data_IF_158765199589
#
_entry.id   IF_158765199589
#
_cell.length_a   1.000
_cell.length_b   1.000
_cell.length_c   1.000
_cell.angle_alpha   90.00
_cell.angle_beta   90.00
_cell.angle_gamma   90.00
#
_symmetry.space_group_name_H-M   'P 1'
#
loop_
_entity.id
_entity.type
_entity.pdbx_description
1 polymer ?
#
# COMPACT_ATOMS: atom_id res chain seq x y z
N UNK A 1 -31.81 44.40 68.80
CA UNK A 1 -31.45 43.01 68.30
C UNK A 1 -30.37 44.02 66.70
N UNK A 2 -29.67 43.84 66.86
CA UNK A 2 -28.59 44.40 65.51
C UNK A 2 -27.65 43.06 65.34
N UNK A 3 -27.81 42.44 64.10
CA UNK A 3 -27.09 40.93 63.66
C UNK A 3 -25.60 41.39 63.60
N UNK A 4 -24.56 41.51 64.01
CA UNK A 4 -23.60 41.00 63.60
C UNK A 4 -23.01 40.72 62.36
N UNK A 5 -22.63 40.97 60.94
CA UNK A 5 -22.23 40.59 60.01
C UNK A 5 -20.82 40.36 60.12
N UNK A 6 -20.17 38.77 60.05
CA UNK A 6 -18.88 38.55 60.44
C UNK A 6 -18.07 38.57 58.49
N UNK A 7 -17.34 39.58 58.03
CA UNK A 7 -16.78 39.26 57.00
C UNK A 7 -15.20 38.42 57.54
N UNK A 8 -14.96 36.90 56.57
CA UNK A 8 -13.48 36.10 57.10
C UNK A 8 -12.72 37.34 56.75
N UNK A 9 -11.98 37.53 57.61
CA UNK A 9 -10.40 37.90 57.30
C UNK A 9 -9.35 37.27 56.36
N UNK A 10 -8.91 37.65 55.68
CA UNK A 10 -8.20 36.90 54.67
C UNK A 10 -6.68 36.33 55.22
N UNK A 11 -6.00 35.68 54.98
CA UNK A 11 -5.47 34.46 55.11
C UNK A 11 -3.76 35.61 54.90
N UNK A 12 -2.70 35.45 56.35
CA UNK A 12 -1.40 36.01 56.05
C UNK A 12 -0.28 35.61 55.04
N UNK A 13 0.21 36.43 54.28
CA UNK A 13 0.48 36.24 52.94
C UNK A 13 1.70 34.60 53.31
N UNK A 14 2.49 34.72 54.35
CA UNK A 14 3.13 33.79 54.71
C UNK A 14 2.59 32.43 54.83
N UNK A 15 1.18 31.96 55.16
CA UNK A 15 0.65 30.80 55.09
C UNK A 15 0.50 30.47 53.61
N UNK A 16 -0.26 31.45 52.80
CA UNK A 16 -0.46 31.13 51.25
C UNK A 16 0.72 30.72 50.75
N UNK A 17 2.05 31.43 50.95
CA UNK A 17 3.58 30.88 49.95
C UNK A 17 4.16 29.62 50.59
N UNK A 18 3.73 29.33 52.15
CA UNK A 18 4.16 27.71 51.99
C UNK A 18 2.85 26.59 51.92
N UNK A 19 1.68 26.99 51.54
CA UNK A 19 0.55 26.34 50.76
C UNK A 19 0.78 26.24 49.29
N UNK A 20 1.21 27.30 48.87
CA UNK A 20 1.64 27.53 47.11
C UNK A 20 2.94 26.29 46.91
N UNK A 21 4.12 26.47 48.30
CA UNK A 21 5.11 25.51 47.58
C UNK A 21 4.92 24.13 47.98
N UNK A 22 3.94 23.56 48.90
CA UNK A 22 3.66 22.29 49.15
C UNK A 22 2.90 21.74 47.45
N UNK A 23 1.81 22.55 47.28
CA UNK A 23 1.16 22.52 46.45
C UNK A 23 2.10 22.43 45.21
N UNK A 24 2.80 23.49 44.76
CA UNK A 24 4.30 22.83 43.48
C UNK A 24 5.25 21.83 43.78
N UNK A 25 5.50 21.58 44.98
CA UNK A 25 6.15 19.96 45.09
C UNK A 25 5.46 18.89 45.09
N UNK A 26 3.91 19.00 45.27
CA UNK A 26 3.03 18.09 45.05
C UNK A 26 2.77 17.93 43.32
N UNK A 27 2.47 18.83 43.01
CA UNK A 27 2.92 18.67 41.15
C UNK A 27 3.46 17.76 40.55
N UNK A 28 4.96 18.32 40.87
CA UNK A 28 6.41 18.29 40.92
C UNK A 28 6.69 16.29 41.20
N UNK A 29 6.06 15.97 41.82
CA UNK A 29 6.65 14.59 42.78
C UNK A 29 5.73 14.17 41.65
N UNK A 30 4.41 14.26 41.22
CA UNK A 30 3.57 13.63 40.94
C UNK A 30 3.49 13.49 39.02
N UNK A 31 4.54 14.69 38.24
CA UNK A 31 5.06 14.54 36.98
C UNK A 31 6.34 13.88 36.70
N UNK A 32 6.91 14.33 38.06
CA UNK A 32 8.06 13.00 37.86
C UNK A 32 7.43 11.70 38.37
N UNK A 33 6.99 10.80 38.94
CA UNK A 33 6.10 9.84 39.16
C UNK A 33 5.31 9.55 38.04
N UNK A 34 5.05 10.49 37.17
CA UNK A 34 3.89 10.08 35.51
C UNK A 34 6.07 9.85 34.74
N UNK A 35 6.24 10.98 34.89
CA UNK A 35 7.91 10.60 33.60
C UNK A 35 8.72 9.19 33.85
N UNK A 36 8.94 8.74 35.45
CA UNK A 36 9.26 7.51 35.35
C UNK A 36 8.39 6.20 34.92
N UNK A 37 7.25 6.50 35.56
CA UNK A 37 6.12 5.31 34.75
C UNK A 37 6.35 5.45 33.37
N UNK A 38 6.02 6.75 32.39
CA UNK A 38 6.25 6.60 30.60
C UNK A 38 7.90 6.01 30.54
N UNK A 39 9.08 6.27 31.47
CA UNK A 39 10.27 5.63 31.01
C UNK A 39 9.96 4.05 31.24
N UNK A 40 9.74 3.63 32.10
CA UNK A 40 9.59 2.23 32.61
C UNK A 40 8.67 1.74 31.23
N UNK A 41 7.84 2.09 31.01
CA UNK A 41 7.04 1.89 29.70
C UNK A 41 7.70 1.18 28.60
N UNK A 42 8.48 2.78 28.07
CA UNK A 42 9.72 2.90 26.86
C UNK A 42 10.84 2.32 27.06
N UNK A 43 11.45 1.49 27.92
CA UNK A 43 12.30 0.48 28.45
C UNK A 43 11.76 -0.92 28.40
N UNK A 44 10.36 -1.24 28.65
CA UNK A 44 9.85 -2.56 28.25
C UNK A 44 9.15 -2.79 26.98
N UNK A 45 8.99 -1.85 25.76
CA UNK A 45 8.87 -2.14 24.61
C UNK A 45 10.47 -2.10 23.28
N UNK A 46 10.12 -2.91 22.56
CA UNK A 46 11.26 -2.77 21.36
C UNK A 46 11.28 -1.63 20.84
N UNK A 47 12.52 -1.23 20.78
CA UNK A 47 12.66 0.37 19.82
C UNK A 47 11.67 -0.65 18.08
N UNK A 48 11.27 0.76 17.42
CA UNK A 48 10.83 0.14 16.37
C UNK A 48 12.03 -0.25 15.52
N UNK A 49 13.32 0.02 15.49
CA UNK A 49 14.40 -0.61 14.70
C UNK A 49 14.28 -2.27 15.10
N UNK A 50 14.18 -2.67 16.21
CA UNK A 50 14.41 -3.64 17.00
C UNK A 50 13.74 -4.90 15.80
N UNK A 51 14.37 -5.84 15.14
CA UNK A 51 14.18 -7.04 14.22
C UNK A 51 15.14 -8.38 14.64
N UNK A 52 14.30 -8.97 14.20
CA UNK A 52 15.15 -10.87 13.82
C UNK A 52 15.79 -11.05 12.65
N UNK A 53 17.09 -10.60 12.74
CA UNK A 53 17.65 -10.39 11.62
C UNK A 53 17.50 -12.07 10.84
N UNK A 54 17.26 -13.18 10.86
CA UNK A 54 16.82 -14.66 10.72
C UNK A 54 15.59 -14.79 9.74
N UNK A 55 14.81 -13.31 10.05
CA UNK A 55 13.33 -13.27 9.56
C UNK A 55 13.27 -12.40 8.03
N UNK A 56 12.45 -12.35 7.15
CA UNK A 56 12.24 -11.33 5.96
C UNK A 56 10.74 -11.15 6.09
N UNK A 57 11.47 -9.84 6.24
CA UNK A 57 10.06 -8.77 6.64
C UNK A 57 9.67 -7.66 4.83
N UNK A 58 10.61 -8.06 3.75
CA UNK A 58 10.22 -7.45 3.12
C UNK A 58 8.62 -7.75 2.54
N UNK A 59 8.45 -8.74 2.64
CA UNK A 59 7.24 -9.49 2.03
C UNK A 59 6.01 -9.38 2.95
N UNK A 60 6.54 -8.79 4.21
CA UNK A 60 5.20 -9.05 5.14
C UNK A 60 4.04 -8.32 4.88
N UNK A 61 3.12 -8.76 4.85
CA UNK A 61 1.98 -7.68 4.91
C UNK A 61 0.81 -7.36 5.73
N UNK A 62 1.44 -5.96 6.07
CA UNK A 62 0.94 -5.20 7.75
C UNK A 62 1.36 -4.25 8.15
N UNK A 63 -0.11 -3.92 8.24
CA UNK A 63 -0.27 -2.08 8.32
C UNK A 63 0.42 -1.56 9.75
N UNK A 64 0.91 -2.34 10.31
CA UNK A 64 1.99 -2.26 11.40
C UNK A 64 3.18 -1.97 10.78
N UNK A 65 4.03 -2.85 10.27
CA UNK A 65 4.75 -2.55 9.32
C UNK A 65 5.23 -1.14 8.28
N UNK A 66 3.57 -1.42 7.61
CA UNK A 66 4.41 -0.19 6.57
C UNK A 66 4.03 1.17 7.04
N UNK A 67 3.19 1.44 8.55
CA UNK A 67 3.25 2.62 9.30
C UNK A 67 4.23 2.85 10.20
N UNK A 68 5.28 1.81 10.04
CA UNK A 68 6.58 2.32 11.27
C UNK A 68 7.83 2.40 9.98
N UNK A 69 8.42 3.90 9.48
CA UNK A 69 9.19 4.08 8.61
C UNK A 69 10.58 3.39 9.60
N UNK A 70 10.88 3.21 10.54
CA UNK A 70 12.01 2.82 11.25
C UNK A 70 11.94 1.47 11.09
N UNK A 71 11.10 0.89 11.71
CA UNK A 71 10.95 -0.58 11.50
C UNK A 71 11.20 -1.47 10.05
N UNK A 72 10.55 -0.67 9.06
CA UNK A 72 10.46 -1.24 7.96
C UNK A 72 12.02 -0.89 7.44
N UNK A 73 12.40 0.41 7.20
CA UNK A 73 13.90 0.51 6.57
C UNK A 73 15.29 0.05 7.28
N UNK A 74 14.76 -0.27 8.52
CA UNK A 74 15.63 -1.39 9.62
C UNK A 74 15.88 -2.75 9.03
N UNK A 75 14.41 -3.41 8.34
CA UNK A 75 14.94 -4.69 8.45
C UNK A 75 14.43 -4.90 7.26
N UNK A 76 14.21 -4.13 6.16
CA UNK A 76 14.23 -4.00 5.01
C UNK A 76 16.07 -4.54 4.20
N UNK A 77 16.23 -5.64 3.07
CA UNK A 77 17.18 -6.33 2.48
C UNK A 77 17.59 -5.07 1.99
N UNK A 78 19.21 -5.35 1.41
CA UNK A 78 20.00 -4.51 0.85
C UNK A 78 19.24 -4.07 -0.62
N UNK A 79 18.81 -5.16 -1.55
CA UNK A 79 18.32 -5.27 -2.31
C UNK A 79 16.95 -4.81 -2.68
N UNK A 80 16.47 -4.36 -1.41
CA UNK A 80 15.26 -4.22 -0.93
C UNK A 80 14.24 -2.86 -2.20
N UNK A 81 13.76 -2.78 -2.44
CA UNK A 81 12.45 -1.51 -3.70
C UNK A 81 11.57 -1.45 -2.93
N UNK A 82 11.69 -0.05 -2.56
CA UNK A 82 10.17 0.34 -2.03
C UNK A 82 8.64 -0.87 -2.91
N UNK A 83 7.87 -1.30 -2.86
CA UNK A 83 6.72 -1.34 -3.24
C UNK A 83 5.46 -1.34 -2.95
N UNK A 84 4.76 0.03 -3.32
CA UNK A 84 3.28 0.30 -2.73
C UNK A 84 2.24 -0.44 -3.57
N UNK A 85 1.12 -0.47 -2.91
CA UNK A 85 0.08 -1.47 -3.30
C UNK A 85 -1.00 -1.67 -2.15
N UNK A 86 -1.59 -2.70 -2.65
CA UNK A 86 -3.01 -2.89 -1.36
C UNK A 86 -3.35 -4.09 -0.97
N UNK A 87 -4.20 -5.46 -1.45
CA UNK A 87 -4.31 -6.68 -0.86
C UNK A 87 -3.22 -7.23 -1.84
N UNK A 88 -3.22 -6.77 -3.12
CA UNK A 88 -2.49 -7.84 -4.16
C UNK A 88 -0.95 -8.53 -3.11
N UNK A 89 -0.58 -7.69 -2.35
CA UNK A 89 0.32 -8.31 -1.14
C UNK A 89 0.35 -8.85 -0.42
N UNK A 90 -1.27 -8.88 0.00
CA UNK A 90 -1.72 -10.04 0.64
C UNK A 90 -1.52 -11.51 -0.10
N UNK A 91 -1.37 -12.27 -1.14
CA UNK A 91 -1.43 -13.54 -2.12
C UNK A 91 0.09 -14.00 -1.26
N UNK A 92 -0.22 -14.78 -0.91
CA UNK A 92 1.45 -15.82 -0.21
C UNK A 92 1.65 -16.73 -1.50
N UNK A 93 2.95 -17.24 -0.96
CA UNK A 93 3.49 -18.25 -1.91
C UNK A 93 3.00 -19.58 -1.93
N UNK A 94 1.62 -19.68 -0.51
CA UNK A 94 0.55 -20.81 -0.51
C UNK A 94 -0.47 -20.90 -1.60
N UNK A 95 -0.36 -20.07 -1.83
CA UNK A 95 -1.65 -19.41 -3.31
C UNK A 95 -1.03 -19.52 -4.49
N UNK A 96 0.28 -18.81 -4.64
CA UNK A 96 0.59 -18.29 -5.80
C UNK A 96 2.30 -18.80 -5.53
N UNK A 97 2.62 -20.08 -6.14
CA UNK A 97 4.25 -20.25 -6.09
C UNK A 97 4.94 -19.65 -6.78
N UNK A 98 4.44 -18.69 -7.54
CA UNK A 98 5.46 -17.74 -8.40
C UNK A 98 5.31 -16.28 -7.97
N UNK A 99 4.46 -15.49 -6.83
CA UNK A 99 4.97 -14.59 -6.38
C UNK A 99 6.11 -13.74 -5.48
N UNK A 100 6.18 -12.70 -5.43
CA UNK A 100 7.53 -12.41 -4.96
C UNK A 100 8.23 -12.60 -3.65
N UNK A 101 7.52 -12.96 -2.99
CA UNK A 101 7.55 -14.03 -1.31
C UNK A 101 8.68 -15.37 -1.93
N UNK A 102 8.23 -15.72 -2.85
CA UNK A 102 9.28 -16.74 -3.21
C UNK A 102 9.97 -16.80 -4.11
N UNK A 103 9.69 -15.68 -5.10
CA UNK A 103 11.25 -16.13 -6.34
C UNK A 103 12.06 -14.97 -5.83
N UNK A 104 11.72 -13.81 -5.65
CA UNK A 104 12.86 -12.58 -4.75
C UNK A 104 12.88 -13.48 -3.68
N UNK A 105 12.03 -12.85 -2.29
CA UNK A 105 12.36 -13.51 -1.29
C UNK A 105 13.16 -14.62 -0.23
N UNK A 106 12.91 -15.22 -0.95
CA UNK A 106 13.63 -16.82 -0.84
C UNK A 106 14.74 -17.03 -1.43
N UNK A 107 15.16 -16.25 -2.79
CA UNK A 107 16.30 -16.41 -3.38
C UNK A 107 17.25 -15.01 -3.38
N UNK A 108 18.06 -14.73 -3.75
CA UNK A 108 19.16 -13.48 -3.55
C UNK A 108 19.25 -13.25 -5.59
N UNK A 109 18.35 -12.57 -6.01
CA UNK A 109 18.68 -12.61 -6.84
C UNK A 109 19.04 -10.99 -7.44
N UNK A 110 19.40 -10.26 -6.46
CA UNK A 110 19.67 -8.45 -6.51
C UNK A 110 18.59 -7.81 -6.82
N UNK A 111 17.59 -8.14 -6.36
CA UNK A 111 16.43 -7.15 -6.29
C UNK A 111 15.21 -7.72 -5.30
N UNK A 112 15.00 -7.14 -4.38
CA UNK A 112 13.57 -7.65 -3.38
C UNK A 112 12.53 -6.76 -3.38
N UNK A 113 11.27 -6.80 -3.09
CA UNK A 113 10.08 -5.97 -2.59
C UNK A 113 9.84 -5.59 -1.16
N UNK A 114 10.31 -4.40 -1.00
CA UNK A 114 9.69 -4.17 0.58
C UNK A 114 8.13 -3.73 0.48
N UNK A 115 7.13 -4.96 0.74
CA UNK A 115 5.90 -4.11 0.57
C UNK A 115 5.46 -3.23 2.03
N UNK A 116 4.94 -2.05 1.15
CA UNK A 116 4.16 -0.66 2.17
C UNK A 116 2.88 -0.66 1.29
N UNK A 117 1.78 -1.09 2.45
CA UNK A 117 0.21 -0.83 2.03
C UNK A 117 -0.14 -1.92 2.25
N UNK A 118 -1.70 -2.01 2.37
CA UNK A 118 -2.78 -3.09 2.79
C UNK A 118 -4.22 -2.68 1.91
N UNK A 119 -5.20 -3.63 2.02
CA UNK A 119 -6.41 -4.02 1.66
C UNK A 119 -7.01 -2.16 1.72
N UNK A 120 -7.29 -1.48 0.80
CA UNK A 120 -7.72 -0.07 0.66
C UNK A 120 -7.25 1.37 0.75
N UNK A 121 -6.00 1.01 0.63
CA UNK A 121 -4.75 1.87 0.50
C UNK A 121 -4.17 2.05 -0.80
N UNK A 122 -5.39 3.46 -1.39
CA UNK A 122 -5.58 3.65 -2.73
C UNK A 122 -4.09 4.57 -3.00
N UNK A 123 -4.41 5.48 -4.01
CA UNK A 123 -2.94 6.67 -4.31
C UNK A 123 -2.87 7.45 -3.53
N UNK A 124 -3.86 7.95 -2.54
CA UNK A 124 -3.91 9.16 -1.67
C UNK A 124 -2.63 8.70 -0.40
N UNK A 125 -3.33 7.60 -0.28
CA UNK A 125 -2.29 7.17 1.14
C UNK A 125 -0.96 6.75 0.55
N UNK A 126 -0.91 6.03 -0.25
CA UNK A 126 0.61 5.51 -0.73
C UNK A 126 1.20 7.13 -1.10
N UNK A 127 0.71 7.69 -1.43
CA UNK A 127 1.35 9.22 -2.11
C UNK A 127 1.48 9.74 -0.50
N UNK A 128 1.23 9.84 0.47
CA UNK A 128 1.56 9.79 1.74
C UNK A 128 2.88 9.31 2.20
N UNK A 129 2.72 7.98 2.10
CA UNK A 129 3.43 6.66 2.32
C UNK A 129 4.82 6.94 1.75
N UNK A 130 4.94 7.17 0.23
CA UNK A 130 5.91 7.48 -0.43
C UNK A 130 6.70 8.96 -0.08
N UNK A 131 6.07 9.65 0.27
CA UNK A 131 6.67 10.94 0.89
C UNK A 131 7.56 10.75 2.46
N UNK A 132 6.91 10.27 3.06
CA UNK A 132 7.47 9.27 4.31
C UNK A 132 8.39 8.62 4.66
N UNK A 133 8.72 7.89 3.00
CA UNK A 133 9.88 6.79 3.25
C UNK A 133 10.89 7.63 2.43
N UNK A 134 10.61 8.54 1.42
CA UNK A 134 11.54 8.58 0.54
C UNK A 134 12.70 9.32 1.15
N UNK A 135 12.99 10.15 2.14
CA UNK A 135 14.48 10.05 2.75
C UNK A 135 15.41 8.97 3.49
N UNK A 136 14.31 8.07 3.67
CA UNK A 136 15.34 6.97 4.21
C UNK A 136 14.97 5.07 3.63
N UNK A 137 14.84 5.82 2.30
CA UNK A 137 14.58 4.25 1.18
C UNK A 137 15.95 4.08 0.97
N UNK A 138 16.55 2.70 0.54
CA UNK A 138 17.60 2.62 0.39
C UNK A 138 17.91 2.62 -1.22
N UNK A 139 16.79 2.19 -2.00
CA UNK A 139 17.20 2.16 -3.25
C UNK A 139 15.83 3.57 -3.62
N UNK A 140 16.14 4.07 -4.91
CA UNK A 140 15.41 5.15 -5.32
C UNK A 140 14.44 4.68 -6.23
N UNK A 141 14.66 3.83 -7.16
CA UNK A 141 13.84 2.68 -7.87
C UNK A 141 12.40 2.16 -7.09
N UNK A 142 11.07 2.76 -7.23
CA UNK A 142 10.35 1.94 -6.53
C UNK A 142 9.07 1.26 -7.40
N UNK A 143 8.07 0.46 -6.87
CA UNK A 143 7.00 0.09 -7.57
C UNK A 143 5.24 0.62 -6.95
N UNK A 144 4.54 1.01 -7.81
CA UNK A 144 3.30 0.82 -7.17
C UNK A 144 2.43 0.53 -8.29
N UNK A 145 1.80 -0.82 -7.42
CA UNK A 145 1.08 -1.86 -7.94
C UNK A 145 -0.53 -0.45 -8.49
N UNK A 146 -1.13 -0.59 -9.68
CA UNK A 146 -1.99 0.12 -9.35
C UNK A 146 -3.49 -0.54 -9.76
N UNK A 147 -4.51 -0.79 -9.05
CA UNK A 147 -5.25 -1.85 -9.22
C UNK A 147 -6.43 -1.07 -10.22
N UNK A 148 -7.34 -1.67 -10.79
CA UNK A 148 -8.49 -0.83 -12.09
C UNK A 148 -9.42 -0.65 -10.83
N UNK A 149 -9.72 -1.55 -9.72
CA UNK A 149 -11.00 -1.10 -8.79
C UNK A 149 -10.41 0.41 -7.98
N UNK A 150 -9.39 0.53 -8.15
CA UNK A 150 -8.93 1.90 -6.76
C UNK A 150 -9.83 2.68 -7.96
N UNK A 151 -10.15 2.84 -9.75
CA UNK A 151 -10.56 3.82 -10.17
C UNK A 151 -12.28 3.23 -10.83
N UNK A 152 -12.98 2.17 -9.94
CA UNK A 152 -14.31 2.52 -10.18
C UNK A 152 -14.78 3.70 -10.05
N UNK A 153 -16.04 4.03 -10.76
CA UNK A 153 -17.18 5.13 -10.31
C UNK A 153 -17.36 5.70 -8.65
N UNK A 154 -17.30 7.06 -8.52
CA UNK A 154 -16.87 7.42 -7.20
C UNK A 154 -15.71 7.03 -5.98
N UNK A 155 -14.81 6.61 -7.11
CA UNK A 155 -13.24 6.60 -6.52
C UNK A 155 -12.36 5.58 -5.92
N UNK A 156 -13.77 4.15 -6.11
CA UNK A 156 -13.56 3.38 -5.59
C UNK A 156 -13.65 3.35 -4.18
N UNK A 157 -12.60 2.83 -3.15
CA UNK A 157 -12.89 2.41 -1.86
C UNK A 157 -12.57 3.89 -1.18
N UNK A 158 -12.18 5.03 -1.85
CA UNK A 158 -11.68 6.13 -0.86
C UNK A 158 -12.47 6.46 0.41
N UNK A 159 -13.84 6.27 0.36
CA UNK A 159 -14.35 6.10 1.74
C UNK A 159 -14.12 5.31 3.35
N UNK A 160 -12.78 4.30 2.59
CA UNK A 160 -11.94 3.68 3.88
C UNK A 160 -10.73 4.95 4.35
N UNK A 161 -10.52 5.69 3.38
CA UNK A 161 -9.27 6.39 3.94
C UNK A 161 -8.83 6.64 5.33
N UNK A 162 -10.29 7.32 5.87
CA UNK A 162 -10.01 7.34 7.39
C UNK A 162 -9.59 6.46 8.46
N UNK A 163 -9.86 5.34 8.11
CA UNK A 163 -10.06 4.09 9.04
C UNK A 163 -8.46 3.42 8.70
N UNK A 164 -8.12 4.07 7.79
CA UNK A 164 -6.70 3.25 7.10
C UNK A 164 -5.52 4.39 7.78
N UNK A 165 -5.96 5.57 7.95
CA UNK A 165 -4.93 7.02 8.24
C UNK A 165 -3.55 6.61 8.87
N UNK A 166 -2.43 7.09 8.72
CA UNK A 166 -1.72 6.40 10.00
C UNK A 166 -1.14 7.80 10.05
N UNK A 167 -1.26 8.26 11.72
CA UNK A 167 -0.31 9.82 11.66
C UNK A 167 0.82 9.90 11.47
N UNK A 168 1.42 9.02 11.82
CA UNK A 168 3.43 8.94 11.55
C UNK A 168 3.75 8.93 10.10
N UNK A 169 2.82 8.30 9.19
CA UNK A 169 3.56 8.53 7.91
C UNK A 169 2.70 9.81 7.18
N UNK A 170 1.41 10.34 7.68
CA UNK A 170 1.21 11.83 7.47
C UNK A 170 2.12 12.67 8.09
N UNK A 171 2.34 12.88 9.32
CA UNK A 171 3.55 13.36 9.86
C UNK A 171 5.17 13.41 9.33
N UNK A 172 5.38 12.52 8.98
CA UNK A 172 6.75 12.23 8.19
C UNK A 172 6.74 12.94 6.62
N UNK A 173 5.42 12.51 6.17
CA UNK A 173 5.48 13.38 4.77
C UNK A 173 5.07 14.91 5.05
N UNK A 174 4.26 15.46 5.77
CA UNK A 174 4.02 16.77 6.02
C UNK A 174 5.34 17.69 6.44
N UNK A 175 6.43 16.87 7.41
CA UNK A 175 8.03 17.42 7.96
C UNK A 175 8.92 17.14 6.80
N UNK A 176 8.33 16.37 5.57
CA UNK A 176 9.55 16.16 4.75
C UNK A 176 10.01 17.16 4.15
N UNK A 177 11.27 17.96 3.85
CA UNK A 177 11.49 19.49 3.25
C UNK A 177 11.98 19.30 1.69
N UNK A 178 11.77 17.81 1.19
CA UNK A 178 11.73 17.99 0.02
C UNK A 178 10.70 17.84 -0.77
N UNK A 179 9.53 18.01 -0.31
CA UNK A 179 7.88 18.06 -0.66
C UNK A 179 7.57 19.09 -0.22
N UNK A 180 7.13 19.87 -1.48
CA UNK A 180 6.42 21.20 -1.70
C UNK A 180 5.21 22.20 -1.03
N UNK A 181 5.25 22.77 -0.77
CA UNK A 181 4.42 23.31 0.23
C UNK A 181 2.39 23.15 -0.51
N UNK A 182 2.70 23.36 -1.68
CA UNK A 182 1.89 22.89 -2.98
C UNK A 182 1.16 21.62 -2.79
N UNK A 183 2.17 20.46 -3.12
CA UNK A 183 1.93 19.21 -2.24
C UNK A 183 1.21 19.15 -1.43
N UNK A 184 1.75 19.05 -0.22
CA UNK A 184 1.83 19.68 1.05
C UNK A 184 -0.22 19.63 1.35
N UNK A 185 -0.22 20.83 0.75
CA UNK A 185 -1.61 21.70 0.80
C UNK A 185 -2.91 20.59 0.01
N UNK A 186 -2.12 20.56 -0.99
CA UNK A 186 -3.06 19.35 -1.95
C UNK A 186 -3.31 18.04 -0.78
N UNK A 187 -2.37 17.50 -0.11
CA UNK A 187 -2.57 16.20 0.23
C UNK A 187 -3.42 16.14 1.87
N UNK A 188 -3.19 17.81 2.25
CA UNK A 188 -3.81 17.88 3.53
C UNK A 188 -5.43 18.43 2.95
N UNK A 189 -6.01 18.71 2.10
CA UNK A 189 -7.07 19.04 1.67
C UNK A 189 -7.90 17.61 1.29
N UNK A 190 -7.02 16.76 0.67
CA UNK A 190 -7.54 15.49 0.50
C UNK A 190 -7.65 15.10 1.20
N UNK A 191 -7.22 14.77 2.43
CA UNK A 191 -7.30 13.71 4.00
C UNK A 191 -8.29 14.22 4.61
N UNK A 192 -8.68 15.37 4.63
CA UNK A 192 -9.76 16.24 5.03
C UNK A 192 -10.66 16.15 4.46
N UNK A 193 -11.22 15.92 3.24
CA UNK A 193 -12.46 15.61 2.36
C UNK A 193 -12.41 14.51 3.00
N UNK A 194 -11.63 13.16 2.91
CA UNK A 194 -11.81 11.23 2.94
C UNK A 194 -11.92 11.12 4.66
N UNK A 195 -12.06 12.59 5.48
CA UNK A 195 -12.78 12.19 6.81
C UNK A 195 -11.90 12.57 7.67
N UNK A 196 -10.05 12.68 7.64
CA UNK A 196 -9.57 12.89 8.58
C UNK A 196 -9.65 14.37 9.38
N UNK A 197 -10.32 14.24 10.70
CA UNK A 197 -10.41 15.45 11.58
C UNK A 197 -9.32 16.65 11.27
N UNK A 198 -9.78 17.80 11.34
CA UNK A 198 -9.32 19.24 10.94
C UNK A 198 -7.71 19.50 12.16
N UNK A 199 -8.25 18.98 13.35
CA UNK A 199 -7.20 19.09 14.46
C UNK A 199 -6.42 18.13 14.35
N UNK A 200 -6.52 17.04 13.82
CA UNK A 200 -5.14 16.12 13.51
C UNK A 200 -4.15 16.49 12.55
N UNK A 201 -5.03 17.09 11.55
CA UNK A 201 -3.88 17.57 10.54
C UNK A 201 -3.47 19.25 10.42
N UNK A 202 -4.19 20.16 11.52
CA UNK A 202 -3.51 21.19 12.15
C UNK A 202 -2.65 20.75 13.37
N UNK A 203 -2.46 19.56 14.25
CA UNK A 203 -1.25 19.26 15.16
C UNK A 203 -0.22 18.70 14.31
N UNK A 204 -0.48 18.01 13.02
CA UNK A 204 0.43 17.76 12.50
C UNK A 204 1.44 19.09 11.71
N UNK A 205 0.95 20.07 11.01
CA UNK A 205 1.26 21.13 10.82
C UNK A 205 1.43 21.94 11.65
N UNK A 206 1.35 21.74 12.81
CA UNK A 206 1.92 22.85 13.84
C UNK A 206 1.12 24.29 14.17
N UNK A 207 0.08 24.37 13.41
CA UNK A 207 -0.45 25.90 13.15
C UNK A 207 -0.83 26.65 14.15
N UNK A 208 -0.75 26.09 14.98
CA UNK A 208 -0.68 26.79 16.78
C UNK A 208 0.58 26.14 17.15
N UNK A 209 1.19 26.62 18.38
CA UNK A 209 1.50 25.94 19.51
C UNK A 209 1.00 25.15 20.69
N UNK A 210 -0.20 25.41 20.77
CA UNK A 210 -0.49 24.28 21.18
C UNK A 210 -1.20 22.78 20.36
N UNK A 211 -1.06 23.11 18.74
CA UNK A 211 -1.05 22.45 18.20
C UNK A 211 -0.09 21.97 17.88
N UNK A 212 1.30 22.13 18.15
CA UNK A 212 2.89 21.52 18.56
C UNK A 212 2.88 20.63 19.68
N UNK A 213 2.23 20.99 20.77
CA UNK A 213 2.49 20.36 22.13
C UNK A 213 1.27 19.34 21.37
N UNK A 214 -0.05 18.98 20.89
CA UNK A 214 -0.84 18.19 21.11
C UNK A 214 0.12 17.31 19.34
N UNK A 215 1.07 17.80 18.77
CA UNK A 215 1.16 16.90 17.90
C UNK A 215 2.93 15.91 18.57
N UNK A 216 3.57 16.42 19.48
CA UNK A 216 4.20 15.51 20.48
C UNK A 216 3.77 14.58 21.33
N UNK A 217 2.95 14.92 22.02
CA UNK A 217 1.92 14.18 22.39
C UNK A 217 1.30 12.77 21.76
N UNK A 218 0.72 12.86 20.60
CA UNK A 218 0.21 12.34 19.67
C UNK A 218 1.09 11.26 18.46
N UNK A 219 2.33 11.87 18.50
CA UNK A 219 3.60 11.29 18.28
C UNK A 219 4.33 10.07 18.95
N UNK A 220 4.36 10.74 20.18
CA UNK A 220 4.66 9.14 21.30
C UNK A 220 3.59 8.70 21.42
N UNK A 221 2.19 9.12 21.81
CA UNK A 221 1.26 7.96 21.50
C UNK A 221 0.86 6.35 20.46
N UNK A 222 1.47 6.96 19.51
CA UNK A 222 1.57 6.81 17.92
C UNK A 222 2.77 5.41 18.52
N UNK A 223 4.26 6.09 18.52
CA UNK A 223 5.34 5.23 18.83
C UNK A 223 5.12 3.78 19.74
N UNK A 224 4.31 4.75 21.03
CA UNK A 224 4.47 3.34 22.42
C UNK A 224 3.30 2.19 21.67
N UNK A 225 2.60 2.89 20.78
CA UNK A 225 1.25 1.83 20.13
C UNK A 225 1.82 1.00 19.23
N UNK A 226 2.66 1.74 18.39
CA UNK A 226 3.34 0.99 17.13
C UNK A 226 4.82 -0.01 17.62
N UNK A 227 5.16 0.31 18.69
CA UNK A 227 5.96 -0.36 19.35
C UNK A 227 5.54 -1.83 19.87
N UNK A 228 4.34 -1.36 20.58
CA UNK A 228 3.41 -2.54 21.46
C UNK A 228 3.03 -3.43 20.63
N UNK A 229 2.67 -3.46 19.29
CA UNK A 229 2.63 -4.21 18.27
C UNK A 229 3.34 -4.82 17.68
N UNK A 230 4.84 -4.69 17.29
CA UNK A 230 6.00 -4.87 16.34
C UNK A 230 6.48 -6.17 16.90
N UNK A 231 6.39 -6.79 18.51
CA UNK A 231 6.75 -8.16 18.57
C UNK A 231 5.60 -9.43 17.93
N UNK A 232 4.24 -8.99 17.32
CA UNK A 232 3.05 -9.97 16.86
C UNK A 232 3.99 -9.96 15.25
N UNK A 233 4.37 -8.16 14.57
CA UNK A 233 4.89 -8.69 13.51
C UNK A 233 5.87 -9.40 13.11
N UNK A 234 7.01 -9.85 13.88
CA UNK A 234 8.09 -10.02 14.44
C UNK A 234 8.01 -11.41 14.49
N UNK A 235 6.89 -12.09 15.30
CA UNK A 235 7.13 -13.21 15.43
C UNK A 235 6.68 -13.77 14.35
N UNK A 236 5.60 -12.93 13.51
CA UNK A 236 4.67 -13.63 12.25
C UNK A 236 4.91 -13.58 11.06
N UNK A 237 6.53 -12.86 10.94
CA UNK A 237 7.25 -12.83 9.90
C UNK A 237 8.01 -14.37 9.35
N UNK A 238 7.99 -14.51 8.69
CA UNK A 238 8.75 -15.78 7.98
C UNK A 238 9.98 -15.95 8.30
N UNK A 239 10.33 -16.90 8.62
CA UNK A 239 11.97 -16.95 8.45
C UNK A 239 12.78 -16.85 7.13
N UNK A 240 13.44 -16.55 7.08
CA UNK A 240 14.64 -16.48 5.84
C UNK A 240 14.91 -18.45 5.39
N UNK A 241 14.80 -18.72 4.29
CA UNK A 241 15.18 -19.69 3.84
C UNK A 241 16.48 -19.82 3.46
N UNK A 242 16.90 -21.20 3.68
CA UNK A 242 17.94 -21.75 3.61
C UNK A 242 18.89 -20.93 2.36
N UNK A 243 18.57 -21.22 1.09
CA UNK A 243 18.94 -20.05 -0.01
C UNK A 243 19.28 -18.95 0.56
N UNK A 244 18.42 -18.19 0.99
CA UNK A 244 18.64 -16.50 1.47
C UNK A 244 19.48 -16.35 2.58
N UNK A 245 19.78 -17.56 3.44
CA UNK A 245 20.43 -17.46 4.62
C UNK A 245 21.53 -17.67 4.55
N UNK A 246 22.20 -17.97 3.71
CA UNK A 246 23.28 -18.74 2.87
C UNK A 246 23.99 -17.33 2.19
N UNK A 247 23.17 -16.42 1.62
CA UNK A 247 23.38 -15.24 1.18
C UNK A 247 23.77 -15.26 0.08
N UNK A 248 24.25 -16.12 -0.89
CA UNK A 248 24.81 -16.46 -2.18
C UNK A 248 23.87 -15.93 -3.31
N UNK A 249 24.57 -15.09 -3.86
CA UNK A 249 23.02 -14.86 -5.05
C UNK A 249 23.00 -16.09 -6.00
N UNK A 250 22.11 -16.19 -6.39
CA UNK A 250 21.06 -16.67 -7.00
C UNK A 250 21.61 -16.59 -8.38
N UNK A 251 21.29 -15.67 -9.05
CA UNK A 251 21.25 -14.76 -10.38
C UNK A 251 19.77 -14.46 -10.74
N UNK A 252 19.90 -13.62 -11.54
CA UNK A 252 18.09 -13.31 -12.00
C UNK A 252 17.72 -14.92 -12.82
N UNK A 253 16.56 -15.07 -11.84
CA UNK A 253 15.36 -15.69 -12.31
C UNK A 253 15.14 -16.07 -13.70
N UNK A 254 15.13 -17.48 -13.81
CA UNK A 254 14.34 -18.28 -15.39
C UNK A 254 12.85 -17.84 -15.33
N UNK A 255 12.99 -16.60 -16.22
CA UNK A 255 11.19 -15.83 -16.47
C UNK A 255 10.35 -17.06 -17.34
N UNK A 256 11.42 -17.78 -18.17
CA UNK A 256 10.42 -18.88 -19.54
C UNK A 256 10.18 -20.38 -18.51
N UNK A 257 11.18 -20.60 -17.26
CA UNK A 257 10.93 -21.38 -16.71
C UNK A 257 9.88 -20.98 -15.52
N UNK A 258 9.91 -20.07 -14.56
CA UNK A 258 8.17 -19.41 -14.11
C UNK A 258 7.25 -19.98 -14.84
N UNK A 259 7.33 -18.78 -16.02
CA UNK A 259 6.20 -19.31 -16.82
C UNK A 259 5.40 -20.17 -17.14
N UNK A 260 5.67 -21.03 -17.01
CA UNK A 260 5.72 -22.57 -17.64
C UNK A 260 5.47 -23.08 -16.56
N UNK A 261 6.12 -22.94 -15.32
CA UNK A 261 5.52 -23.66 -14.06
C UNK A 261 4.15 -22.41 -13.22
N UNK A 262 3.96 -21.40 -13.72
CA UNK A 262 2.67 -21.02 -13.59
C UNK A 262 1.61 -21.69 -14.30
N UNK A 263 2.09 -21.37 -15.28
CA UNK A 263 1.17 -22.72 -16.09
C UNK A 263 0.33 -24.04 -15.54
N UNK A 264 1.26 -24.75 -15.19
CA UNK A 264 0.90 -25.89 -14.51
C UNK A 264 0.60 -25.48 -12.95
N UNK A 265 0.64 -24.32 -12.16
CA UNK A 265 0.10 -24.36 -11.47
C UNK A 265 -0.92 -23.71 -11.19
N UNK A 266 -1.89 -22.74 -12.04
CA UNK A 266 -2.47 -22.24 -12.62
C UNK A 266 -3.55 -23.84 -12.97
N UNK A 267 -3.39 -24.37 -13.83
CA UNK A 267 -4.05 -25.73 -14.19
C UNK A 267 -4.10 -26.88 -12.79
N UNK A 268 -3.29 -27.33 -12.20
CA UNK A 268 -3.91 -27.61 -10.66
C UNK A 268 -4.52 -26.79 -10.10
N UNK A 269 -4.82 -25.56 -9.81
CA UNK A 269 -5.68 -24.29 -9.00
C UNK A 269 -7.13 -24.09 -9.22
N UNK A 270 -7.62 -23.74 -10.48
CA UNK A 270 -8.20 -24.10 -11.25
C UNK A 270 -9.26 -24.38 -11.94
N UNK A 271 -9.33 -25.87 -11.52
CA UNK A 271 -10.41 -26.82 -12.58
C UNK A 271 -11.74 -27.22 -12.46
N UNK A 272 -12.66 -25.60 -11.45
CA UNK A 272 -14.03 -25.84 -11.66
C UNK A 272 -14.58 -24.93 -12.28
N UNK A 273 -13.89 -24.08 -13.12
CA UNK A 273 -14.17 -23.19 -14.23
C UNK A 273 -13.32 -22.60 -14.83
N UNK A 274 -14.41 -21.75 -16.33
CA UNK A 274 -13.85 -22.15 -17.35
C UNK A 274 -12.73 -20.44 -17.77
N UNK A 275 -12.96 -19.28 -16.23
CA UNK A 275 -12.42 -18.11 -16.27
C UNK A 275 -10.90 -17.86 -15.96
N UNK A 276 -10.46 -19.78 -15.20
CA UNK A 276 -9.15 -19.34 -14.90
C UNK A 276 -8.87 -19.31 -13.36
N UNK A 277 -10.18 -19.22 -12.99
CA UNK A 277 -9.92 -18.48 -11.19
C UNK A 277 -10.23 -19.54 -10.02
N UNK A 278 -8.90 -19.10 -9.55
CA UNK A 278 -8.86 -20.14 -8.13
C UNK A 278 -10.11 -20.98 -7.53
N UNK A 279 -10.06 -22.39 -7.39
CA UNK A 279 -11.16 -22.64 -6.89
C UNK A 279 -12.04 -22.58 -5.85
N UNK A 280 -11.15 -22.57 -4.84
CA UNK A 280 -11.78 -21.68 -3.58
C UNK A 280 -12.22 -20.29 -3.50
N UNK A 281 -11.64 -19.58 -4.32
CA UNK A 281 -12.70 -18.06 -4.36
C UNK A 281 -13.55 -18.46 -5.44
N UNK A 282 -13.39 -19.00 -6.42
CA UNK A 282 -14.87 -19.52 -7.26
C UNK A 282 -16.05 -19.70 -6.44
N UNK A 283 -15.74 -20.56 -5.54
CA UNK A 283 -17.21 -21.41 -4.75
C UNK A 283 -17.41 -20.53 -3.74
N UNK A 284 -16.58 -19.67 -3.28
CA UNK A 284 -17.18 -18.84 -2.26
C UNK A 284 -17.95 -17.08 -3.22
N UNK A 285 -17.12 -16.68 -4.08
CA UNK A 285 -17.54 -15.43 -4.77
C UNK A 285 -17.63 -15.31 -6.00
N UNK A 286 -18.44 -16.60 -6.65
CA UNK A 286 -19.21 -16.55 -8.56
C UNK A 286 -19.98 -15.88 -8.20
N UNK A 287 -20.86 -15.77 -7.10
CA UNK A 287 -21.78 -15.05 -7.60
C UNK A 287 -21.96 -13.34 -6.88
N UNK A 288 -21.16 -13.02 -6.46
CA UNK A 288 -21.00 -11.61 -6.19
C UNK A 288 -20.28 -10.45 -7.43
N UNK A 289 -21.06 -10.10 -7.69
CA UNK A 289 -20.68 -8.57 -9.11
C UNK A 289 -20.49 -7.78 -8.60
N UNK A 290 -19.59 -6.94 -8.03
CA UNK A 290 -18.89 -6.01 -7.99
C UNK A 290 -18.25 -4.70 -9.33
N UNK A 291 -18.35 -5.96 -10.04
CA UNK A 291 -17.87 -5.16 -11.54
C UNK A 291 -18.98 -4.77 -11.98
N UNK A 292 -20.00 -5.27 -12.48
CA UNK A 292 -21.29 -5.08 -12.86
C UNK A 292 -21.56 -3.40 -12.47
N UNK A 293 -21.60 -2.87 -13.60
CA UNK A 293 -22.70 -1.27 -14.19
C UNK A 293 -20.93 -0.53 -13.19
N UNK A 294 -20.22 -0.91 -13.18
CA UNK A 294 -18.58 -0.22 -13.03
C UNK A 294 -18.02 0.77 -14.32
N UNK A 295 -17.87 1.94 -13.94
CA UNK A 295 -17.01 2.40 -14.85
C UNK A 295 -15.73 3.54 -14.31
N UNK A 296 -14.86 3.75 -15.33
CA UNK A 296 -13.46 4.14 -14.76
C UNK A 296 -13.80 5.70 -15.64
N UNK A 297 -14.55 6.33 -15.83
CA UNK A 297 -14.45 8.13 -15.93
C UNK A 297 -15.23 8.62 -14.78
N UNK A 298 -15.78 7.96 -13.93
CA UNK A 298 -16.24 8.98 -12.80
C UNK A 298 -15.41 8.08 -11.47
N UNK A 299 -14.04 8.57 -11.95
CA UNK A 299 -13.01 8.59 -10.79
C UNK A 299 -11.98 9.48 -10.56
N UNK A 300 -12.38 10.63 -11.01
CA UNK A 300 -11.21 12.02 -11.26
C UNK A 300 -10.32 11.95 -9.99
N UNK A 301 -10.73 11.96 -8.48
CA UNK A 301 -10.08 12.33 -7.17
C UNK A 301 -9.11 10.98 -7.42
N UNK A 302 -9.13 9.74 -7.51
CA UNK A 302 -8.39 8.90 -7.69
C UNK A 302 -7.21 8.89 -8.54
N UNK A 303 -8.16 9.41 -10.22
CA UNK A 303 -6.60 10.40 -10.61
C UNK A 303 -5.89 11.28 -10.72
N UNK A 304 -6.44 11.84 -9.76
CA UNK A 304 -5.53 13.29 -9.19
C UNK A 304 -4.86 12.85 -8.00
N UNK A 305 -5.25 11.60 -6.94
CA UNK A 305 -4.39 11.19 -6.47
C UNK A 305 -3.01 10.35 -6.15
N UNK A 306 -3.13 9.42 -7.56
CA UNK A 306 -2.20 8.89 -8.39
C UNK A 306 -1.59 10.08 -8.80
N UNK A 307 -1.74 11.34 -9.78
CA UNK A 307 -0.63 12.38 -9.47
C UNK A 307 -0.02 13.15 -8.88
N UNK A 308 -0.74 13.12 -7.73
CA UNK A 308 0.17 13.23 -6.71
C UNK A 308 0.64 12.09 -6.02
N UNK A 309 0.92 11.20 -5.92
CA UNK A 309 1.65 10.19 -5.58
C UNK A 309 2.93 10.27 -6.59
N UNK A 310 2.73 10.54 -8.02
CA UNK A 310 4.10 10.71 -8.72
C UNK A 310 4.76 11.97 -8.37
N UNK A 311 3.98 13.13 -8.40
CA UNK A 311 4.53 14.38 -8.07
C UNK A 311 5.26 14.17 -7.02
N UNK A 312 4.90 13.33 -5.65
CA UNK A 312 5.66 12.98 -4.20
C UNK A 312 6.96 12.68 -4.73
N UNK A 313 7.13 11.66 -5.76
CA UNK A 313 8.13 10.53 -5.94
C UNK A 313 8.97 11.15 -7.33
N UNK A 314 8.78 12.35 -7.79
CA UNK A 314 9.46 13.35 -7.90
C UNK A 314 10.35 14.13 -7.49
N UNK A 315 9.34 14.56 -6.38
CA UNK A 315 9.55 16.08 -5.41
C UNK A 315 10.74 15.29 -4.58
N UNK A 316 10.63 14.00 -4.16
CA UNK A 316 11.17 13.17 -3.51
C UNK A 316 12.67 12.57 -3.55
N UNK A 317 13.05 12.61 -5.04
CA UNK A 317 13.85 11.64 -5.78
C UNK A 317 13.36 10.36 -5.82
N UNK A 318 12.27 10.07 -5.99
CA UNK A 318 12.13 8.34 -6.08
C UNK A 318 11.91 8.39 -7.76
N UNK A 319 12.10 6.92 -8.33
CA UNK A 319 11.98 6.88 -9.58
C UNK A 319 10.85 5.78 -9.34
N UNK A 320 9.68 6.39 -9.68
CA UNK A 320 8.13 5.26 -9.77
C UNK A 320 8.26 4.10 -11.43
N UNK A 321 8.45 3.13 -11.11
CA UNK A 321 7.48 1.83 -11.72
C UNK A 321 5.79 2.30 -12.05
N UNK A 322 4.93 2.43 -12.10
CA UNK A 322 3.80 2.33 -12.03
C UNK A 322 3.36 1.18 -13.22
N UNK A 323 2.95 0.26 -11.85
CA UNK A 323 2.64 -1.02 -12.36
C UNK A 323 1.24 -1.29 -12.74
N UNK A 324 0.55 -1.46 -13.82
CA UNK A 324 -0.49 -1.05 -14.70
C UNK A 324 -1.66 -2.63 -14.45
N UNK A 325 -2.13 -3.33 -13.92
CA UNK A 325 -3.02 -4.46 -13.36
C UNK A 325 -3.84 -4.30 -14.52
N UNK A 326 -4.10 -5.67 -14.88
CA UNK A 326 -4.94 -5.67 -16.04
C UNK A 326 -6.33 -6.05 -15.64
N UNK A 327 -7.71 -6.19 -16.14
CA UNK A 327 -9.11 -6.33 -15.59
C UNK A 327 -8.64 -7.63 -16.34
N UNK A 328 -9.71 -8.53 -15.44
CA UNK A 328 -10.04 -9.79 -15.97
C UNK A 328 -10.89 -10.03 -17.30
N UNK A 329 -10.31 -9.99 -18.34
CA UNK A 329 -11.52 -9.59 -19.48
C UNK A 329 -12.54 -10.53 -19.82
N UNK A 330 -12.15 -11.45 -19.57
CA UNK A 330 -13.44 -12.63 -20.00
C UNK A 330 -14.67 -12.68 -18.79
N UNK A 331 -14.37 -11.81 -17.55
CA UNK A 331 -15.04 -11.86 -16.18
C UNK A 331 -15.88 -10.24 -16.65
N UNK A 332 -15.40 -9.02 -17.31
CA UNK A 332 -15.65 -8.17 -17.16
C UNK A 332 -16.39 -8.01 -18.58
N UNK A 333 -16.17 -9.07 -19.65
CA UNK A 333 -16.99 -9.17 -20.79
C UNK A 333 -18.80 -9.72 -20.07
N UNK A 334 -18.48 -10.82 -19.23
CA UNK A 334 -19.69 -10.99 -18.54
C UNK A 334 -20.23 -10.29 -17.73
N UNK A 335 -19.57 -9.39 -16.91
CA UNK A 335 -19.83 -8.49 -15.82
C UNK A 335 -20.78 -7.38 -16.88
N UNK A 336 -20.58 -7.00 -18.36
CA UNK A 336 -20.75 -5.72 -18.93
C UNK A 336 -19.82 -4.33 -18.97
N UNK A 337 -19.04 -4.61 -18.56
CA UNK A 337 -17.82 -3.71 -18.81
C UNK A 337 -17.28 -3.30 -20.18
N UNK A 338 -17.57 -2.49 -21.02
CA UNK A 338 -17.22 -2.17 -22.18
C UNK A 338 -15.53 -2.15 -22.42
N UNK A 339 -14.75 -2.79 -23.71
CA UNK A 339 -13.92 -3.22 -23.68
C UNK A 339 -13.15 -1.34 -23.56
N UNK A 340 -14.09 -0.84 -24.56
CA UNK A 340 -13.31 0.60 -24.95
C UNK A 340 -13.58 0.95 -23.28
N UNK A 341 -14.25 1.31 -22.34
CA UNK A 341 -14.32 2.19 -21.01
C UNK A 341 -12.74 1.28 -20.67
N UNK A 342 -12.49 0.20 -20.83
CA UNK A 342 -11.40 -0.31 -20.10
C UNK A 342 -9.89 0.24 -21.19
N UNK A 343 -10.30 -0.03 -22.17
CA UNK A 343 -9.05 0.93 -22.74
C UNK A 343 -8.72 2.28 -22.02
N UNK A 344 -10.36 3.03 -22.61
CA UNK A 344 -9.99 4.68 -21.75
C UNK A 344 -9.07 4.49 -20.50
N UNK A 345 -9.57 3.26 -19.75
CA UNK A 345 -8.62 3.42 -18.20
C UNK A 345 -6.99 3.21 -18.34
N UNK A 346 -6.65 2.72 -19.25
CA UNK A 346 -5.22 2.14 -19.23
C UNK A 346 -5.05 3.26 -20.15
N UNK A 347 -5.38 4.36 -20.89
CA UNK A 347 -4.64 5.52 -21.60
C UNK A 347 -5.13 6.37 -20.88
N UNK A 348 -5.84 6.72 -19.50
CA UNK A 348 -5.71 7.61 -18.94
C UNK A 348 -4.56 7.79 -17.68
N UNK A 349 -4.11 6.17 -17.41
CA UNK A 349 -2.92 5.69 -16.51
C UNK A 349 -1.72 6.23 -17.11
N UNK A 350 -1.75 5.80 -18.54
CA UNK A 350 -0.87 6.25 -19.34
C UNK A 350 -0.27 7.53 -19.57
N UNK A 351 -1.10 8.00 -19.42
CA UNK A 351 -1.10 9.85 -19.83
C UNK A 351 -0.99 10.69 -18.59
N UNK A 352 -1.02 9.88 -17.54
CA UNK A 352 -0.60 10.45 -16.22
C UNK A 352 0.83 9.99 -16.14
N UNK A 353 1.55 9.32 -16.42
CA UNK A 353 2.96 8.57 -16.34
C UNK A 353 3.58 9.09 -17.09
N UNK A 354 3.73 9.50 -18.55
CA UNK A 354 3.78 10.39 -19.49
C UNK A 354 4.03 11.69 -19.32
N UNK A 355 3.15 12.44 -18.72
CA UNK A 355 2.62 13.86 -18.41
C UNK A 355 4.15 13.97 -16.88
N UNK A 356 3.82 12.51 -15.65
CA UNK A 356 5.18 13.06 -14.84
C UNK A 356 6.54 12.37 -15.75
N UNK A 357 6.28 11.88 -17.20
CA UNK A 357 7.92 11.23 -16.87
C UNK A 357 8.19 10.13 -16.11
N UNK A 358 7.44 9.21 -15.81
CA UNK A 358 7.49 8.69 -14.91
C UNK A 358 7.44 6.96 -15.71
N UNK A 359 7.86 6.35 -15.60
CA UNK A 359 8.24 4.46 -16.20
C UNK A 359 6.89 4.14 -15.84
N UNK A 360 5.97 3.25 -16.84
CA UNK A 360 5.33 2.10 -16.16
C UNK A 360 5.10 0.80 -16.75
N UNK A 361 4.79 -0.28 -16.16
CA UNK A 361 4.98 -1.84 -16.71
C UNK A 361 3.37 -1.36 -17.05
N UNK A 362 2.80 -1.67 -18.16
CA UNK A 362 1.79 -1.82 -19.07
C UNK A 362 1.34 -3.35 -19.22
N UNK A 363 0.39 -3.78 -19.02
CA UNK A 363 -0.18 -5.18 -18.30
C UNK A 363 -1.84 -5.63 -19.44
N UNK A 364 -2.13 -3.99 -19.88
CA UNK A 364 -3.23 -3.64 -20.74
C UNK A 364 -3.64 -5.33 -21.96
N UNK A 365 -2.76 -5.69 -21.94
CA UNK A 365 -2.48 -6.52 -23.70
C UNK A 365 -2.83 -7.80 -22.82
N UNK A 366 -2.90 -8.25 -21.55
CA UNK A 366 -3.08 -9.58 -20.53
C UNK A 366 -4.36 -9.57 -20.65
N UNK A 367 -5.21 -8.81 -20.08
CA UNK A 367 -6.45 -9.06 -19.86
C UNK A 367 -7.73 -10.13 -20.08
N UNK A 368 -6.65 -10.84 -21.36
CA UNK A 368 -7.37 -12.38 -21.52
C UNK A 368 -6.32 -13.13 -20.99
N UNK A 369 -5.10 -13.00 -21.02
CA UNK A 369 -4.28 -14.23 -20.86
C UNK A 369 -4.74 -15.15 -19.62
N UNK A 370 -5.04 -16.29 -19.51
CA UNK A 370 -5.17 -17.29 -18.18
C UNK A 370 -4.08 -17.41 -17.48
N UNK A 371 -4.59 -17.25 -16.03
CA UNK A 371 -3.57 -16.68 -15.02
C UNK A 371 -2.98 -15.68 -15.00
N UNK A 372 -2.91 -14.63 -15.61
CA UNK A 372 -2.42 -13.59 -15.54
C UNK A 372 -3.14 -13.06 -13.75
N UNK A 373 -4.39 -12.91 -13.56
CA UNK A 373 -5.13 -13.09 -12.36
C UNK A 373 -5.36 -14.24 -11.77
N UNK A 374 -5.30 -14.97 -10.31
CA UNK A 374 -5.95 -15.31 -9.72
C UNK A 374 -7.16 -16.11 -9.10
N UNK A 375 -7.88 -14.04 -9.05
CA UNK A 375 -8.91 -14.15 -9.14
C UNK A 375 -9.60 -12.84 -9.74
N UNK A 376 -10.62 -11.86 -9.50
CA UNK A 376 -11.15 -11.29 -10.35
C UNK A 376 -10.23 -9.57 -10.65
N UNK A 377 -9.20 -9.48 -9.60
CA UNK A 377 -8.52 -8.38 -9.44
C UNK A 377 -6.91 -8.55 -8.70
N UNK A 378 -6.39 -9.50 -8.67
CA UNK A 378 -5.72 -9.99 -7.78
C UNK A 378 -4.39 -10.89 -8.96
N UNK A 379 -3.10 -9.98 -8.81
CA UNK A 379 -2.50 -10.88 -9.80
C UNK A 379 -2.09 -12.17 -9.50
N UNK A 380 -2.29 -13.59 -10.56
CA UNK A 380 -1.79 -14.88 -10.23
C UNK A 380 -0.99 -15.37 -10.54
N UNK A 381 -0.44 -16.47 -11.06
CA UNK A 381 0.77 -17.40 -10.93
C UNK A 381 1.64 -16.65 -12.65
N UNK A 382 0.93 -16.41 -13.47
CA UNK A 382 1.84 -15.70 -14.67
C UNK A 382 1.71 -13.91 -14.68
N UNK A 383 0.83 -13.54 -13.85
CA UNK A 383 0.50 -12.00 -13.35
C UNK A 383 2.14 -11.56 -12.77
N UNK A 384 2.19 -12.25 -11.36
CA UNK A 384 3.23 -12.09 -10.56
C UNK A 384 4.47 -12.37 -11.23
N UNK A 385 5.16 -13.41 -12.01
CA UNK A 385 5.72 -13.53 -13.08
C UNK A 385 6.28 -12.48 -14.06
N UNK A 386 5.41 -11.87 -14.41
CA UNK A 386 5.48 -10.60 -15.68
C UNK A 386 5.97 -9.29 -15.10
N UNK A 387 4.97 -9.19 -13.42
CA UNK A 387 5.17 -8.14 -12.93
C UNK A 387 6.58 -7.85 -12.77
N UNK A 388 7.25 -8.65 -11.66
CA UNK A 388 8.35 -9.24 -11.42
C UNK A 388 9.85 -8.76 -12.40
N UNK A 389 9.20 -9.72 -13.34
CA UNK A 389 10.11 -9.24 -14.41
C UNK A 389 10.05 -8.46 -15.16
N UNK A 390 9.26 -7.38 -15.27
CA UNK A 390 8.99 -5.95 -15.58
C UNK A 390 9.84 -4.71 -14.56
N UNK A 391 9.49 -5.66 -13.26
CA UNK A 391 10.45 -4.72 -12.13
C UNK A 391 11.71 -5.33 -12.31
N UNK A 392 12.40 -6.33 -12.39
CA UNK A 392 13.95 -6.59 -12.46
C UNK A 392 14.31 -5.78 -13.55
N UNK A 393 13.79 -5.84 -14.97
CA UNK A 393 14.67 -5.15 -16.21
C UNK A 393 14.23 -3.46 -15.92
N UNK A 394 13.65 -3.09 -15.41
CA UNK A 394 13.30 -1.49 -15.07
C UNK A 394 14.26 -1.12 -13.48
N UNK A 395 14.68 -2.04 -12.80
CA UNK A 395 15.88 -1.66 -12.09
C UNK A 395 17.09 -2.04 -12.69
N UNK A 396 17.31 -2.65 -13.33
CA UNK A 396 18.44 -2.72 -13.97
C UNK A 396 18.68 -2.17 -15.09
N UNK A 397 18.23 -1.03 -15.59
CA UNK A 397 17.60 -0.70 -17.06
C UNK A 397 17.36 -1.05 -17.73
N UNK A 398 17.13 -2.24 -18.54
CA UNK A 398 17.06 -2.89 -19.48
C UNK A 398 15.41 -3.09 -19.92
N UNK A 399 15.39 -2.98 -21.61
CA UNK A 399 14.35 -2.63 -22.12
C UNK A 399 13.17 -4.00 -21.96
N UNK A 400 12.16 -4.27 -21.33
CA UNK A 400 11.03 -5.28 -21.19
C UNK A 400 9.48 -5.01 -22.75
N UNK A 401 9.14 -5.80 -22.68
CA UNK A 401 8.30 -5.65 -23.26
C UNK A 401 6.24 -4.99 -22.91
N UNK A 402 7.04 -5.05 -21.73
CA UNK A 402 5.55 -4.44 -20.65
C UNK A 402 6.54 -2.98 -20.23
N UNK A 403 7.17 -2.59 -20.11
CA UNK A 403 8.04 -1.24 -19.67
C UNK A 403 7.46 -0.17 -20.95
N UNK A 404 6.74 1.05 -20.54
CA UNK A 404 6.91 1.90 -21.43
C UNK A 404 6.60 3.62 -20.30
N UNK A 405 6.92 4.53 -21.07
CA UNK A 405 6.79 5.64 -20.34
C UNK A 405 8.45 6.26 -20.41
N UNK A 406 8.36 7.28 -19.75
CA UNK A 406 10.04 7.62 -19.32
C UNK A 406 11.03 7.64 -20.42
N UNK A 407 11.70 6.53 -20.10
CA UNK A 407 13.00 6.28 -20.84
C UNK A 407 12.84 5.52 -22.21
N UNK A 408 11.28 4.38 -21.20
CA UNK A 408 11.09 3.30 -22.44
C UNK A 408 10.50 3.41 -23.75
N UNK A 409 9.76 4.17 -23.73
CA UNK A 409 8.81 4.69 -25.11
C UNK A 409 7.79 3.79 -24.60
N UNK A 410 6.85 3.44 -25.63
CA UNK A 410 6.07 2.60 -25.55
C UNK A 410 5.83 1.11 -25.55
N UNK A 411 4.99 0.67 -24.52
CA UNK A 411 4.95 -0.42 -23.94
C UNK A 411 4.26 -1.32 -25.62
N UNK A 412 5.24 -2.36 -25.93
CA UNK A 412 4.69 -3.47 -27.02
C UNK A 412 3.78 -4.31 -26.64
N UNK A 413 4.13 -5.06 -25.38
CA UNK A 413 2.32 -5.95 -24.95
C UNK A 413 3.00 -7.24 -25.31
N UNK A 414 1.80 -8.16 -25.19
CA UNK A 414 1.97 -9.57 -24.65
C UNK A 414 2.42 -10.40 -26.31
N UNK A 415 2.17 -9.55 -27.43
CA UNK A 415 2.41 -10.35 -28.87
C UNK A 415 3.96 -10.15 -29.01
N UNK A 416 4.51 -8.53 -28.37
CA UNK A 416 6.01 -8.64 -28.75
C UNK A 416 6.93 -9.45 -27.77
N UNK A 417 5.86 -9.66 -26.53
CA UNK A 417 7.00 -10.61 -25.39
C UNK A 417 6.92 -12.24 -25.73
N UNK A 418 6.19 -12.27 -26.97
CA UNK A 418 6.55 -13.91 -27.68
C UNK A 418 5.78 -15.06 -27.06
N UNK A 419 5.85 -15.10 -25.85
CA UNK A 419 5.72 -16.18 -24.85
C UNK A 419 4.13 -16.05 -24.12
N UNK A 420 3.12 -15.86 -24.91
CA UNK A 420 1.59 -15.48 -24.26
C UNK A 420 1.04 -16.87 -23.53
N UNK A 421 0.13 -17.28 -22.22
CA UNK A 421 -0.09 -18.47 -22.08
C UNK A 421 -1.03 -18.85 -23.19
N UNK A 422 -2.49 -19.37 -22.48
CA UNK A 422 -3.70 -19.63 -23.18
C UNK A 422 -4.33 -18.51 -23.22
N UNK A 423 -5.29 -18.22 -23.38
CA UNK A 423 -6.11 -17.20 -23.76
C UNK A 423 -7.78 -18.09 -23.44
N UNK A 424 -8.16 -16.63 -22.80
CA UNK A 424 -9.82 -16.23 -22.21
C UNK A 424 -10.70 -15.49 -22.77
N UNK A 425 -10.24 -15.53 -23.91
CA UNK A 425 -11.34 -14.96 -25.09
C UNK A 425 -12.24 -15.44 -25.52
N UNK A 426 -13.60 -15.05 -25.58
CA UNK A 426 -14.48 -15.57 -25.51
C UNK A 426 -15.55 -16.65 -24.74
N UNK A 427 -14.55 -16.54 -23.75
CA UNK A 427 -15.45 -17.47 -22.08
C UNK A 427 -16.71 -16.96 -21.58
N UNK A 428 -16.83 -15.36 -21.80
CA UNK A 428 -17.60 -14.51 -21.29
C UNK A 428 -18.66 -14.33 -22.10
N UNK A 429 -18.65 -14.58 -23.71
CA UNK A 429 -19.49 -14.31 -24.37
C UNK A 429 -21.09 -14.52 -24.51
N UNK A 430 -21.21 -16.30 -23.62
CA UNK A 430 -22.18 -17.12 -23.90
C UNK A 430 -23.54 -16.77 -22.67
N UNK A 431 -23.36 -16.06 -21.47
CA UNK A 431 -24.53 -16.18 -20.70
C UNK A 431 -25.52 -15.69 -21.11
N UNK A 432 -26.15 -15.88 -22.24
CA UNK A 432 -27.33 -14.73 -22.92
C UNK A 432 -28.29 -15.60 -23.61
N UNK A 433 -28.59 -16.49 -23.75
CA UNK A 433 -29.67 -17.18 -23.75
C UNK A 433 -30.67 -18.33 -23.02
N UNK A 434 -31.01 -18.41 -21.86
CA UNK A 434 -31.69 -19.53 -21.47
C UNK A 434 -32.79 -19.28 -20.92
N UNK A 435 -33.65 -18.34 -21.70
CA UNK A 435 -35.19 -17.94 -21.19
C UNK A 435 -35.73 -19.12 -21.35
N UNK A 436 -35.98 -20.05 -20.71
CA UNK A 436 -37.24 -20.93 -20.45
C UNK A 436 -38.64 -20.63 -20.86
N UNK A 437 -38.94 -20.81 -22.01
CA UNK A 437 -40.34 -20.50 -22.92
C UNK A 437 -40.94 -21.81 -22.20
N UNK A 438 -41.74 -21.83 -20.74
CA UNK A 438 -42.54 -22.21 -20.38
C UNK A 438 -44.30 -21.78 -21.60
N UNK A 439 -44.27 -22.32 -21.79
CA UNK A 439 -46.37 -22.06 -22.51
C UNK A 439 -47.00 -23.02 -21.72
N UNK A 440 -47.84 -21.92 -21.70
CA UNK A 440 -49.33 -22.75 -20.91
C UNK A 440 -50.40 -22.47 -21.29
N UNK A 441 -50.76 -22.92 -22.20
CA UNK A 441 -52.79 -23.15 -22.44
C UNK A 441 -53.12 -23.69 -21.31
#
# INVERSE_FOLDING_TARGET
>A
MAKGSNIPGAAPASERARAGARLLRGVLAGLLAVALGLAGVCAMLPAQTSYDPARLYDYVYSGTKSQSVPFTTASMSDDGHLAFGSSEFFISKDKVAQCPQAVFGENVTGVDLTYVGEAYDQSLWQAIAAGAYAGEAKNKKVMIVVSPQWFFKGNGDQGKFASKFSYELYRRFANNPSISDETKAYVRSRVEALGVDAKTTAAVNRDTVLDAANDAATAFADDLRTRSRLPGVIAGAPLKSTVRAAGASTGEPDWNALLKQADASGDAACTTNDFGIYDAYWQKNSGYHVERGQNFSQADEEYADLACFLRVCREAGLEPLVTILPVHGAWYDREGVAHAERQAYYERIRGLCDDAGAAYADFSSCEYEKYFLCDTVHPGWRGWVRIEQAFYDFVHDRDDAFLGGGRFGAAEGLDAAGNAGASLAGVGGNAGDGGSGGSAS
#
